data_IF_426377240058
#
_entry.id   IF_426377240058
#
_cell.length_a   1.000
_cell.length_b   1.000
_cell.length_c   1.000
_cell.angle_alpha   90.00
_cell.angle_beta   90.00
_cell.angle_gamma   90.00
#
_symmetry.space_group_name_H-M   'P 1'
#
loop_
_entity.id
_entity.type
_entity.pdbx_description
1 polymer ?
#
# COMPACT_ATOMS: atom_id res chain seq x y z
N UNK A 1 8.59 -0.10 2.88
CA UNK A 1 7.37 0.81 3.30
C UNK A 1 6.81 0.78 4.22
N UNK A 2 6.75 1.94 4.90
CA UNK A 2 5.72 1.98 6.14
C UNK A 2 4.58 2.89 5.94
N UNK A 3 3.14 1.99 5.73
CA UNK A 3 2.17 2.50 5.49
C UNK A 3 1.42 3.01 7.24
N UNK A 4 0.26 3.88 7.25
CA UNK A 4 -0.59 4.43 8.01
C UNK A 4 -1.70 4.56 7.30
N UNK A 5 -2.31 3.98 8.40
CA UNK A 5 -4.37 3.92 7.96
C UNK A 5 -4.30 4.64 9.18
N UNK A 6 -5.47 5.52 8.35
CA UNK A 6 -6.54 6.46 9.09
C UNK A 6 -7.61 5.87 9.41
N UNK A 7 -8.66 5.34 10.37
CA UNK A 7 -9.76 4.94 10.51
C UNK A 7 -10.70 5.59 11.60
N UNK A 8 -11.56 5.99 10.66
CA UNK A 8 -12.83 7.44 11.47
C UNK A 8 -13.95 5.97 11.17
N UNK A 9 -14.58 6.42 12.58
CA UNK A 9 -15.89 5.10 12.47
C UNK A 9 -17.09 5.83 13.00
N UNK A 10 -18.25 5.90 12.64
CA UNK A 10 -19.47 6.35 13.24
C UNK A 10 -20.43 5.50 14.12
N UNK A 11 -19.98 4.15 14.38
CA UNK A 11 -19.86 3.44 15.35
C UNK A 11 -18.94 2.81 15.93
N UNK A 12 -18.78 2.59 17.25
CA UNK A 12 -17.86 1.77 17.74
C UNK A 12 -17.65 0.24 17.37
N UNK A 13 -16.43 0.00 17.68
CA UNK A 13 -16.32 -1.33 16.58
C UNK A 13 -15.00 -1.94 17.02
N UNK A 14 -14.65 -3.50 17.25
CA UNK A 14 -13.09 -3.86 17.21
C UNK A 14 -13.30 -4.09 15.84
N UNK A 15 -12.00 -3.86 14.98
CA UNK A 15 -11.85 -3.83 13.55
C UNK A 15 -10.52 -4.51 13.42
N UNK A 16 -9.87 -5.02 12.48
CA UNK A 16 -8.48 -5.32 12.06
C UNK A 16 -8.31 -4.39 10.54
N UNK A 17 -6.91 -4.27 10.36
CA UNK A 17 -6.40 -3.44 9.24
C UNK A 17 -5.75 -4.46 8.82
N UNK A 18 -5.50 -4.48 7.65
CA UNK A 18 -4.26 -5.20 6.86
C UNK A 18 -3.82 -4.57 5.91
N UNK A 19 -2.70 -4.23 5.35
CA UNK A 19 -1.38 -3.85 4.38
C UNK A 19 -0.82 -4.53 3.47
N UNK A 20 -1.43 -4.33 1.95
CA UNK A 20 -1.04 -5.60 0.98
C UNK A 20 -0.13 -4.64 0.46
N UNK A 21 1.32 -5.03 -0.08
CA UNK A 21 1.94 -4.39 -1.02
C UNK A 21 2.06 -4.49 -2.10
N UNK A 22 1.50 -4.39 -3.42
CA UNK A 22 0.98 -4.30 -4.37
C UNK A 22 2.60 -3.59 -6.12
N UNK A 23 2.64 -4.40 -6.66
CA UNK A 23 3.32 -3.98 -7.70
C UNK A 23 2.75 -4.15 -9.39
N UNK A 24 2.56 -2.90 -9.97
CA UNK A 24 2.16 -3.23 -11.27
C UNK A 24 3.54 -3.40 -12.21
N UNK A 25 2.66 -3.49 -13.39
CA UNK A 25 3.74 -4.49 -14.80
C UNK A 25 4.76 -4.90 -14.26
N UNK A 26 4.62 -6.44 -13.41
CA UNK A 26 5.77 -7.29 -13.37
C UNK A 26 5.41 -8.25 -14.20
N UNK A 27 7.18 -8.30 -15.22
CA UNK A 27 7.17 -9.79 -16.05
C UNK A 27 8.36 -9.62 -15.48
N UNK A 28 8.50 -10.89 -16.12
CA UNK A 28 9.38 -12.10 -15.88
C UNK A 28 10.38 -12.21 -17.28
N UNK A 29 11.57 -12.92 -17.38
CA UNK A 29 12.10 -12.98 -18.58
C UNK A 29 12.95 -14.96 -18.87
N UNK A 30 12.21 -15.50 -17.83
CA UNK A 30 12.46 -16.94 -17.97
C UNK A 30 11.02 -17.45 -17.66
N UNK A 31 11.56 -18.80 -18.35
CA UNK A 31 10.27 -19.96 -18.17
C UNK A 31 9.07 -20.05 -17.06
N UNK A 32 9.82 -20.04 -16.08
CA UNK A 32 9.61 -19.81 -14.54
C UNK A 32 7.78 -19.47 -14.64
N UNK A 33 7.82 -17.78 -15.68
CA UNK A 33 6.86 -16.85 -15.63
C UNK A 33 6.02 -16.77 -16.72
N UNK A 34 6.32 -18.12 -18.10
CA UNK A 34 5.50 -18.05 -18.02
C UNK A 34 3.93 -18.70 -17.98
N UNK A 35 2.79 -17.91 -18.82
CA UNK A 35 1.61 -18.32 -18.56
C UNK A 35 0.79 -19.13 -20.00
N UNK A 36 0.05 -20.37 -19.32
CA UNK A 36 -0.65 -20.90 -20.55
C UNK A 36 -1.96 -20.35 -21.12
N UNK A 37 -2.18 -20.57 -22.21
CA UNK A 37 -2.75 -19.68 -22.54
C UNK A 37 -4.00 -20.39 -23.15
N UNK A 38 -4.98 -20.73 -22.35
CA UNK A 38 -5.95 -21.58 -23.02
C UNK A 38 -6.99 -21.06 -23.98
N UNK A 39 -7.28 -19.41 -24.50
CA UNK A 39 -7.77 -18.83 -25.53
C UNK A 39 -7.19 -18.84 -26.34
N UNK A 40 -5.58 -19.45 -26.67
CA UNK A 40 -4.97 -19.24 -28.11
C UNK A 40 -5.66 -20.01 -29.42
N UNK A 41 -6.93 -21.62 -28.71
CA UNK A 41 -7.21 -22.04 -30.09
C UNK A 41 -8.19 -21.32 -30.57
N UNK A 42 -8.96 -20.35 -29.79
CA UNK A 42 -10.13 -19.67 -30.15
C UNK A 42 -9.88 -18.78 -31.55
N UNK A 43 -10.43 -18.82 -32.57
CA UNK A 43 -10.23 -18.51 -33.96
C UNK A 43 -11.08 -17.09 -33.69
N UNK A 44 -10.92 -15.90 -33.98
CA UNK A 44 -11.62 -15.05 -34.31
C UNK A 44 -13.22 -14.79 -34.91
N UNK A 45 -12.74 -16.06 -36.01
CA UNK A 45 -13.90 -16.25 -37.11
C UNK A 45 -15.06 -17.10 -36.58
N UNK A 46 -14.75 -17.78 -35.61
CA UNK A 46 -15.95 -18.34 -34.60
C UNK A 46 -16.58 -17.12 -33.66
N UNK A 47 -16.23 -16.49 -33.26
CA UNK A 47 -17.12 -15.24 -32.70
C UNK A 47 -16.65 -16.05 -30.95
N UNK A 48 -17.51 -15.91 -29.88
CA UNK A 48 -17.42 -15.91 -29.05
C UNK A 48 -16.50 -15.17 -27.96
N UNK A 49 -15.52 -15.70 -27.66
CA UNK A 49 -14.46 -15.81 -26.82
C UNK A 49 -13.78 -13.77 -27.64
N UNK A 50 -13.08 -14.56 -28.90
CA UNK A 50 -12.94 -13.82 -29.60
C UNK A 50 -13.23 -12.23 -30.25
N UNK A 51 -14.66 -12.21 -30.25
CA UNK A 51 -15.65 -10.96 -29.91
C UNK A 51 -15.76 -10.33 -28.83
N UNK A 52 -14.93 -10.60 -27.64
CA UNK A 52 -14.99 -9.77 -26.42
C UNK A 52 -13.61 -9.14 -26.56
N UNK A 53 -13.52 -7.63 -26.83
CA UNK A 53 -12.25 -6.96 -26.84
C UNK A 53 -11.77 -7.21 -25.88
N UNK A 54 -11.47 -7.73 -24.46
CA UNK A 54 -10.87 -8.09 -23.42
C UNK A 54 -9.90 -8.96 -23.76
N UNK A 55 -10.57 -10.28 -24.51
CA UNK A 55 -10.28 -11.49 -24.51
C UNK A 55 -9.77 -11.97 -25.72
N UNK A 56 -9.70 -10.75 -27.07
CA UNK A 56 -9.83 -10.99 -28.11
C UNK A 56 -7.63 -10.89 -28.55
N UNK A 57 -7.19 -10.23 -27.45
CA UNK A 57 -5.59 -10.42 -27.55
C UNK A 57 -5.12 -11.77 -26.95
N UNK A 58 -6.02 -13.03 -26.38
CA UNK A 58 -5.36 -13.57 -25.82
C UNK A 58 -6.04 -14.87 -27.21
N UNK A 59 -6.73 -14.47 -28.14
CA UNK A 59 -7.45 -15.58 -29.04
C UNK A 59 -5.95 -15.74 -30.13
N UNK A 60 -6.13 -16.61 -30.69
CA UNK A 60 -5.46 -17.08 -32.34
C UNK A 60 -5.45 -15.93 -32.52
N UNK A 61 -4.05 -15.43 -32.89
CA UNK A 61 -3.77 -14.03 -34.15
C UNK A 61 -3.66 -12.94 -33.29
N UNK A 62 -4.32 -12.74 -32.00
CA UNK A 62 -4.10 -11.57 -30.84
C UNK A 62 -2.67 -11.60 -30.13
N UNK A 63 -2.29 -10.56 -29.63
CA UNK A 63 -0.49 -10.00 -29.03
C UNK A 63 -0.58 -11.10 -28.33
N UNK A 64 -1.18 -11.36 -27.31
CA UNK A 64 -0.46 -13.03 -26.78
C UNK A 64 -0.99 -14.26 -27.28
N UNK A 65 -1.61 -14.23 -28.25
CA UNK A 65 -2.27 -15.72 -28.67
C UNK A 65 -1.40 -17.23 -28.87
N UNK A 66 -0.48 -16.69 -28.82
CA UNK A 66 0.36 -18.16 -28.34
C UNK A 66 -0.30 -18.63 -27.25
N UNK A 67 -0.06 -20.28 -27.92
CA UNK A 67 -0.20 -21.04 -26.28
C UNK A 67 1.20 -21.16 -25.07
N UNK A 68 1.68 -20.21 -24.87
CA UNK A 68 2.57 -19.84 -24.54
C UNK A 68 2.66 -18.23 -24.16
N UNK A 69 2.42 -17.59 -23.22
CA UNK A 69 2.64 -16.12 -22.83
C UNK A 69 3.62 -15.86 -22.16
N UNK A 70 4.88 -15.73 -23.25
CA UNK A 70 6.16 -15.28 -22.14
C UNK A 70 6.26 -14.00 -21.79
N UNK A 71 5.63 -12.76 -21.97
CA UNK A 71 6.05 -11.98 -21.28
C UNK A 71 5.08 -11.15 -21.51
N UNK A 72 4.22 -11.45 -20.26
CA UNK A 72 2.64 -10.76 -19.91
C UNK A 72 3.18 -10.11 -18.83
N UNK A 73 2.68 -8.46 -18.73
CA UNK A 73 2.48 -7.59 -17.69
C UNK A 73 1.87 -7.74 -16.76
N UNK A 74 1.92 -8.48 -15.57
CA UNK A 74 1.37 -8.51 -14.45
C UNK A 74 0.74 -7.07 -13.55
N UNK A 75 -0.18 -7.39 -13.23
CA UNK A 75 -0.99 -5.97 -12.53
C UNK A 75 -1.14 -6.30 -11.27
N UNK A 76 -0.93 -5.50 -10.36
CA UNK A 76 -1.34 -5.56 -8.87
C UNK A 76 -0.86 -7.32 -8.47
N UNK A 77 0.55 -7.28 -8.90
CA UNK A 77 0.88 -8.52 -7.69
C UNK A 77 1.22 -8.53 -6.35
N UNK A 78 0.39 -8.95 -5.42
CA UNK A 78 1.32 -9.05 -4.13
C UNK A 78 2.76 -9.27 -3.82
N UNK A 79 3.79 -8.44 -3.55
CA UNK A 79 4.42 -8.73 -3.27
C UNK A 79 4.79 -8.57 -1.56
N UNK A 80 3.87 -8.07 -0.82
CA UNK A 80 4.21 -8.30 1.02
C UNK A 80 2.99 -7.97 1.36
N UNK A 81 2.82 -8.55 2.49
CA UNK A 81 1.77 -8.31 3.17
C UNK A 81 1.65 -8.31 4.97
N UNK A 82 1.17 -7.20 5.43
CA UNK A 82 0.76 -7.80 7.04
C UNK A 82 0.07 -8.64 7.03
N UNK A 83 -0.86 -9.41 6.51
CA UNK A 83 -1.38 -10.69 6.49
C UNK A 83 -1.16 -12.17 7.11
N UNK A 84 -0.93 -12.98 7.66
CA UNK A 84 -0.04 -14.10 7.67
C UNK A 84 -1.67 -15.19 7.93
N UNK A 85 -1.60 -16.65 7.50
CA UNK A 85 -2.33 -17.66 7.02
C UNK A 85 -3.48 -17.21 7.81
N UNK A 86 -3.56 -16.36 9.08
CA UNK A 86 -5.01 -16.24 10.22
C UNK A 86 -5.14 -15.26 10.32
N UNK A 87 -4.14 -14.11 10.31
CA UNK A 87 -4.58 -13.12 10.96
C UNK A 87 -3.50 -11.82 10.28
N UNK A 88 -3.96 -10.53 11.02
CA UNK A 88 -2.99 -9.31 9.96
C UNK A 88 -2.01 -9.64 11.24
N UNK A 89 -0.84 -8.66 11.23
CA UNK A 89 0.84 -8.51 12.01
C UNK A 89 0.36 -6.89 11.88
N UNK A 90 -0.69 -6.13 11.76
CA UNK A 90 -0.84 -4.69 12.06
C UNK A 90 -1.57 -4.62 13.24
N UNK A 91 -1.72 -3.82 14.00
CA UNK A 91 -2.22 -3.41 15.10
C UNK A 91 -3.24 -2.37 15.12
N UNK A 92 -4.41 -2.25 15.32
CA UNK A 92 -5.54 -1.09 15.27
C UNK A 92 -6.44 -1.31 16.98
N UNK A 93 -6.27 -0.75 17.23
CA UNK A 93 -7.25 -0.15 18.70
C UNK A 93 -8.83 0.32 18.54
N UNK A 94 -9.53 -1.01 19.29
CA UNK A 94 -10.35 -0.49 19.60
C UNK A 94 -11.29 0.96 18.86
N UNK A 95 -12.26 1.38 18.00
CA UNK A 95 -12.44 2.65 18.24
C UNK A 95 -13.67 2.80 18.46
N UNK A 96 -14.02 4.11 19.74
CA UNK A 96 -15.36 4.42 19.63
C UNK A 96 -16.50 5.00 18.89
N UNK A 97 -17.45 5.19 18.38
CA UNK A 97 -18.15 5.90 18.02
C UNK A 97 -17.83 7.68 17.29
N UNK A 98 -17.78 8.19 16.83
CA UNK A 98 -17.31 9.34 16.08
C UNK A 98 -15.70 9.54 16.15
N UNK A 99 -14.94 8.18 16.62
CA UNK A 99 -13.62 8.57 16.90
C UNK A 99 -12.73 8.36 16.01
N UNK A 100 -11.71 7.93 15.88
CA UNK A 100 -10.49 8.08 15.24
C UNK A 100 -9.25 7.26 15.70
N UNK A 101 -8.79 6.14 15.12
CA UNK A 101 -7.99 5.26 14.98
C UNK A 101 -6.45 4.91 14.00
N UNK A 102 -5.34 5.20 14.58
CA UNK A 102 -4.39 5.40 13.36
C UNK A 102 -3.47 3.58 13.46
N UNK A 103 -3.50 3.30 12.43
CA UNK A 103 -2.52 1.68 12.60
C UNK A 103 -1.09 1.93 11.48
N UNK A 104 0.08 1.91 12.15
CA UNK A 104 0.45 1.53 11.13
C UNK A 104 1.72 0.48 11.03
N UNK A 105 2.31 0.02 9.75
CA UNK A 105 3.10 -1.08 9.86
C UNK A 105 3.70 -0.97 8.09
N UNK A 106 5.05 -1.78 8.94
CA UNK A 106 6.10 -1.55 7.91
C UNK A 106 6.11 -3.03 7.23
N UNK A 107 5.64 -2.88 6.34
CA UNK A 107 5.85 -3.91 4.85
C UNK A 107 7.62 -3.96 4.53
N UNK A 108 8.28 -4.93 3.93
CA UNK A 108 9.57 -5.12 3.92
C UNK A 108 9.51 -5.75 2.40
N UNK A 109 9.80 -5.16 1.04
CA UNK A 109 10.39 -5.51 0.24
C UNK A 109 10.68 -6.90 0.23
N UNK A 110 10.39 -8.03 -0.99
CA UNK A 110 10.69 -9.39 -1.07
C UNK A 110 12.42 -8.76 -1.72
N UNK A 111 13.18 -9.73 -0.92
CA UNK A 111 14.70 -9.77 -0.64
C UNK A 111 15.43 -11.00 -1.57
N UNK A 112 14.45 -12.03 -1.63
CA UNK A 112 14.56 -12.96 -3.00
C UNK A 112 15.04 -12.49 -4.32
N UNK A 113 16.01 -13.13 -4.87
CA UNK A 113 16.17 -12.77 -6.76
C UNK A 113 15.28 -13.13 -7.36
N UNK A 114 14.19 -14.00 -6.92
CA UNK A 114 13.18 -14.84 -7.94
C UNK A 114 12.32 -13.42 -8.51
N UNK A 115 12.25 -12.28 -7.82
CA UNK A 115 10.57 -11.67 -7.78
C UNK A 115 11.27 -10.13 -7.94
N UNK A 116 12.48 -9.46 -6.90
CA UNK A 116 13.14 -8.50 -6.58
C UNK A 116 13.65 -7.84 -8.29
N UNK A 117 14.26 -8.45 -9.15
CA UNK A 117 15.05 -7.85 -10.44
C UNK A 117 13.64 -7.15 -11.17
N UNK A 118 12.37 -7.84 -10.63
CA UNK A 118 11.25 -7.47 -11.73
C UNK A 118 10.10 -6.49 -11.22
N UNK A 119 10.57 -5.67 -9.98
CA UNK A 119 9.60 -4.92 -9.46
C UNK A 119 10.12 -3.39 -9.71
N UNK A 120 9.53 -3.18 -10.37
CA UNK A 120 9.41 -1.72 -10.67
C UNK A 120 9.07 -0.64 -9.40
N UNK A 121 9.85 0.47 -8.66
CA UNK A 121 9.74 0.91 -7.30
C UNK A 121 8.47 1.70 -7.76
N UNK A 122 8.67 2.34 -8.76
CA UNK A 122 7.80 3.62 -9.03
C UNK A 122 6.23 3.06 -9.27
N UNK A 123 6.06 1.75 -9.58
CA UNK A 123 4.77 0.86 -9.48
C UNK A 123 4.24 0.29 -8.89
N UNK A 124 4.91 0.68 -7.87
CA UNK A 124 4.33 -0.38 -6.12
C UNK A 124 3.01 0.90 -5.41
N UNK A 125 2.03 0.37 -5.10
CA UNK A 125 1.30 0.77 -4.02
C UNK A 125 1.02 -0.42 -2.70
N UNK A 126 0.10 0.66 -2.83
CA UNK A 126 -0.11 0.11 -0.90
C UNK A 126 -1.66 -0.07 -0.53
N UNK A 127 -1.69 -1.43 -0.42
CA UNK A 127 -3.83 -1.11 -0.07
C UNK A 127 -4.08 -1.66 1.21
N UNK A 128 -4.98 -0.85 1.70
CA UNK A 128 -4.94 -1.34 3.07
C UNK A 128 -6.46 -1.52 3.05
N UNK A 129 -7.09 -2.74 3.76
CA UNK A 129 -8.40 -3.41 3.82
C UNK A 129 -8.42 -3.64 4.95
N UNK A 130 -9.69 -3.14 5.31
CA UNK A 130 -10.83 -2.56 6.92
C UNK A 130 -10.91 -4.02 6.95
N UNK A 131 -11.50 -4.87 8.34
CA UNK A 131 -12.49 -6.19 8.57
C UNK A 131 -13.07 -5.91 9.85
N UNK A 132 -14.44 -6.28 10.04
CA UNK A 132 -14.72 -6.74 10.85
C UNK A 132 -14.52 -7.74 11.92
N UNK A 133 -13.70 -7.50 13.17
CA UNK A 133 -12.59 -8.57 13.53
C UNK A 133 -13.44 -9.69 14.00
N UNK A 134 -14.75 -9.20 14.20
CA UNK A 134 -15.72 -10.87 14.50
C UNK A 134 -16.12 -11.48 13.43
N UNK A 135 -16.27 -11.49 12.26
CA UNK A 135 -17.09 -11.80 10.93
C UNK A 135 -16.00 -11.95 10.08
N UNK A 136 -15.23 -11.30 9.95
CA UNK A 136 -14.06 -11.07 9.11
C UNK A 136 -14.80 -10.55 7.70
N UNK A 137 -15.60 -9.73 8.08
CA UNK A 137 -16.12 -9.24 6.64
C UNK A 137 -15.24 -7.69 6.41
N UNK A 138 -14.97 -7.32 5.48
CA UNK A 138 -14.53 -6.60 4.74
C UNK A 138 -15.63 -5.34 4.39
N UNK A 139 -14.87 -4.24 5.15
CA UNK A 139 -15.85 -3.27 5.46
C UNK A 139 -15.55 -1.68 4.47
N UNK A 140 -13.67 -1.86 4.23
CA UNK A 140 -13.42 -0.82 3.47
C UNK A 140 -12.15 -1.44 2.65
N UNK A 141 -11.50 -0.62 1.74
CA UNK A 141 -10.52 -0.85 1.10
C UNK A 141 -10.06 0.68 1.03
N UNK A 142 -8.72 1.01 1.02
CA UNK A 142 -8.13 2.33 0.40
C UNK A 142 -6.96 1.51 -0.07
N UNK A 143 -6.12 2.09 -1.17
CA UNK A 143 -5.60 2.25 -1.90
C UNK A 143 -4.35 3.63 -2.16
N UNK A 144 -3.09 3.66 -1.86
CA UNK A 144 -2.49 4.74 -2.28
C UNK A 144 -1.24 4.30 -3.61
N UNK A 145 -1.52 4.36 -4.39
CA UNK A 145 -1.07 4.57 -5.66
C UNK A 145 0.68 5.24 -5.63
N UNK A 146 1.07 6.10 -4.76
CA UNK A 146 2.14 6.74 -4.91
C UNK A 146 2.98 6.87 -3.03
N UNK A 147 3.65 6.00 -3.80
CA UNK A 147 4.90 5.49 -2.33
C UNK A 147 5.84 6.62 -2.33
N UNK A 148 5.56 7.93 -1.61
CA UNK A 148 6.36 9.24 -1.40
C UNK A 148 7.65 8.26 -0.33
N UNK A 149 8.87 8.54 -1.03
CA UNK A 149 10.16 8.28 -0.55
C UNK A 149 9.62 9.27 0.62
N UNK A 150 10.31 8.35 1.58
CA UNK A 150 10.24 9.76 2.97
C UNK A 150 12.07 10.55 3.00
N UNK A 151 11.11 11.65 2.16
CA UNK A 151 12.18 12.70 2.31
C UNK A 151 11.96 13.66 3.71
N UNK A 152 12.18 13.07 4.32
CA UNK A 152 11.98 13.59 5.72
C UNK A 152 11.36 14.70 6.52
N UNK A 153 10.32 15.07 6.08
CA UNK A 153 9.29 15.94 6.42
C UNK A 153 7.91 15.42 6.74
N UNK A 154 7.07 14.80 7.52
CA UNK A 154 6.36 14.75 7.90
C UNK A 154 5.31 15.52 8.48
N UNK A 155 4.25 15.84 7.16
CA UNK A 155 3.04 16.49 7.81
C UNK A 155 2.43 16.78 9.15
N UNK A 156 2.52 17.78 9.70
CA UNK A 156 2.23 17.66 11.24
C UNK A 156 0.93 17.59 11.27
N UNK A 157 -0.25 16.71 10.72
CA UNK A 157 -1.43 16.85 10.71
C UNK A 157 -1.60 15.25 11.28
N UNK A 158 -0.45 14.40 11.51
CA UNK A 158 -0.58 12.92 12.06
C UNK A 158 -0.08 12.95 13.72
N UNK A 159 -0.39 13.85 14.44
CA UNK A 159 0.34 13.42 16.07
C UNK A 159 -1.03 13.36 16.81
N UNK A 160 -1.73 11.99 16.92
CA UNK A 160 -2.61 12.19 18.34
C UNK A 160 -2.39 11.10 18.79
N UNK A 161 -1.27 11.22 19.25
CA UNK A 161 -1.16 10.12 20.50
C UNK A 161 -0.29 11.42 21.30
N UNK A 162 -0.78 11.31 22.74
CA UNK A 162 -0.39 12.05 23.32
C UNK A 162 1.38 12.25 24.00
N UNK A 163 2.17 12.61 22.98
CA UNK A 163 3.60 12.85 23.13
C UNK A 163 3.44 14.06 23.94
N UNK A 164 3.61 14.56 24.98
CA UNK A 164 3.82 16.07 25.35
C UNK A 164 5.59 16.58 24.77
N UNK A 165 5.33 17.54 24.22
CA UNK A 165 6.44 18.49 23.31
C UNK A 165 7.36 18.82 24.72
N UNK A 166 8.90 18.68 24.82
CA UNK A 166 9.58 18.90 25.75
C UNK A 166 10.62 20.14 25.28
N UNK A 167 10.12 20.10 23.79
CA UNK A 167 11.32 21.37 23.12
C UNK A 167 11.10 21.65 21.76
N UNK A 168 11.18 22.64 21.45
CA UNK A 168 10.99 23.19 19.94
C UNK A 168 12.05 23.90 19.79
N UNK A 169 12.30 24.15 18.26
CA UNK A 169 13.59 24.55 17.88
C UNK A 169 13.48 25.46 16.51
N UNK A 170 13.88 26.48 15.70
CA UNK A 170 13.59 26.96 14.63
C UNK A 170 14.06 26.41 13.97
N UNK A 171 14.50 26.90 12.21
CA UNK A 171 14.98 26.37 11.52
C UNK A 171 16.86 26.41 11.47
N UNK A 172 16.99 27.73 12.35
CA UNK A 172 18.49 27.76 12.62
C UNK A 172 18.97 27.01 13.89
N UNK A 173 18.15 26.22 14.32
CA UNK A 173 18.45 25.46 15.61
C UNK A 173 18.22 26.00 17.11
N UNK A 174 17.46 27.25 17.09
CA UNK A 174 17.54 28.20 18.28
C UNK A 174 16.14 27.40 18.84
N UNK A 175 16.14 26.87 20.02
CA UNK A 175 14.85 26.87 21.26
C UNK A 175 14.31 27.78 20.86
N UNK A 176 12.96 28.01 20.84
CA UNK A 176 11.75 28.84 20.84
C UNK A 176 10.78 28.42 21.53
N UNK A 177 10.21 29.08 22.31
CA UNK A 177 9.15 28.77 23.54
C UNK A 177 7.36 28.86 23.15
N UNK A 178 7.50 29.41 21.96
CA UNK A 178 5.78 29.11 20.83
C UNK A 178 6.48 28.47 19.53
N UNK A 179 5.48 27.74 18.82
CA UNK A 179 5.34 27.84 17.47
C UNK A 179 5.56 29.54 16.70
N UNK A 180 6.45 29.27 15.61
CA UNK A 180 7.06 29.98 14.75
C UNK A 180 6.57 30.07 13.55
N UNK A 181 6.35 31.01 12.56
CA UNK A 181 5.91 31.09 11.38
C UNK A 181 7.36 30.11 10.60
N UNK A 182 7.26 29.44 10.01
CA UNK A 182 8.38 28.30 9.05
C UNK A 182 8.37 27.03 9.51
N UNK A 183 9.32 26.21 9.61
CA UNK A 183 9.66 25.23 9.92
C UNK A 183 10.01 25.43 11.28
N UNK A 184 9.33 24.53 12.17
CA UNK A 184 9.66 24.31 13.68
C UNK A 184 9.88 22.92 13.65
N UNK A 185 10.86 22.50 14.31
CA UNK A 185 11.29 21.08 14.70
C UNK A 185 11.22 21.05 16.54
N UNK A 186 9.91 19.98 16.48
CA UNK A 186 9.47 19.96 17.84
C UNK A 186 9.99 18.49 18.35
N UNK A 187 10.77 18.21 19.71
CA UNK A 187 11.37 17.32 20.53
C UNK A 187 9.92 16.83 21.11
N UNK A 188 9.43 15.02 21.77
CA UNK A 188 8.70 14.56 22.32
C UNK A 188 9.29 14.22 23.14
N UNK A 189 8.39 13.93 24.22
CA UNK A 189 8.86 13.06 25.50
C UNK A 189 9.22 11.17 25.36
N UNK A 190 8.90 10.93 24.39
CA UNK A 190 8.90 9.28 23.60
C UNK A 190 10.64 9.45 22.94
N UNK A 191 11.15 10.88 22.67
CA UNK A 191 12.16 10.91 21.98
C UNK A 191 12.09 11.05 20.38
N UNK A 192 10.86 10.73 19.88
CA UNK A 192 10.65 11.29 18.70
C UNK A 192 11.04 12.71 18.38
N UNK A 193 11.48 13.52 17.07
CA UNK A 193 11.41 14.88 16.63
C UNK A 193 10.84 14.82 15.42
N UNK A 194 9.69 15.53 15.49
CA UNK A 194 8.91 16.39 14.74
C UNK A 194 9.61 17.59 13.87
N UNK A 195 9.17 17.70 12.53
CA UNK A 195 9.55 18.60 11.60
C UNK A 195 7.89 19.19 11.71
N UNK A 196 7.76 20.61 11.68
CA UNK A 196 6.63 21.38 11.66
C UNK A 196 6.37 22.39 10.99
N UNK A 197 5.52 23.03 9.85
CA UNK A 197 5.32 23.92 9.24
C UNK A 197 4.57 24.97 10.09
N UNK A 198 4.96 25.90 10.76
CA UNK A 198 3.39 26.92 10.97
C UNK A 198 3.34 27.88 9.63
N UNK A 199 2.28 28.00 9.31
CA UNK A 199 1.69 28.93 7.97
C UNK A 199 1.16 30.70 8.97
#
# INVERSE_FOLDING_TARGET
VTATAVVEANIAGDFDVAFILVADSVVGDNAAWYQNNNYAQYDPADGGYAADPNLAQFCKGGTYGASQIKQYPFEDVVIASSYNTRSTLATLDPVSAGGTVYSTYTLKLPTKNTLKPYINKDKVSVVAVLTEKSTGYVLNVDRNDHITPLTGIVDAAQTTGEAVEVARYNAAGQRISAPQKGLNIVKLADGRTLKVIVK
#
